data_IF_263801472212
#
_entry.id   IF_263801472212
#
_cell.length_a   1.000
_cell.length_b   1.000
_cell.length_c   1.000
_cell.angle_alpha   90.00
_cell.angle_beta   90.00
_cell.angle_gamma   90.00
#
_symmetry.space_group_name_H-M   'P 1'
#
loop_
_entity.id
_entity.type
_entity.pdbx_description
1 polymer ?
#
# COMPACT_ATOMS: atom_id res chain seq x y z
N UNK A 1 -1.44 17.98 -28.06
CA UNK A 1 -2.11 17.32 -27.07
C UNK A 1 -1.35 17.16 -25.84
N UNK A 2 -1.27 17.70 -24.46
CA UNK A 2 -0.23 17.46 -23.53
C UNK A 2 -0.59 16.35 -23.05
N UNK A 3 0.65 15.36 -22.72
CA UNK A 3 0.21 14.08 -21.61
C UNK A 3 0.74 14.54 -20.14
N UNK A 4 -0.65 14.06 -19.32
CA UNK A 4 0.15 14.24 -17.81
C UNK A 4 1.09 13.50 -17.91
N UNK A 5 1.77 13.61 -16.23
CA UNK A 5 2.99 12.64 -15.64
C UNK A 5 1.92 11.75 -14.71
N UNK A 6 0.78 11.98 -14.24
CA UNK A 6 -0.23 11.04 -13.48
C UNK A 6 -1.65 11.34 -14.20
N UNK A 7 -1.67 10.07 -13.98
CA UNK A 7 -3.52 9.32 -14.10
C UNK A 7 -4.25 8.90 -13.18
N UNK A 8 -5.48 9.22 -12.49
CA UNK A 8 -6.17 8.22 -11.83
C UNK A 8 -6.97 7.77 -12.11
N UNK A 9 -7.27 6.37 -12.22
CA UNK A 9 -8.88 5.31 -12.79
C UNK A 9 -9.11 4.83 -11.63
N UNK A 10 -10.30 4.65 -11.33
CA UNK A 10 -11.12 4.58 -10.29
C UNK A 10 -12.10 3.54 -11.55
N UNK A 11 -11.54 2.24 -11.89
CA UNK A 11 -12.37 1.26 -12.51
C UNK A 11 -13.03 0.86 -11.92
N UNK A 12 -14.90 0.57 -11.78
CA UNK A 12 -15.32 -0.52 -11.18
C UNK A 12 -14.96 -0.48 -9.68
N UNK A 13 -15.59 -1.47 -8.94
CA UNK A 13 -15.77 -1.57 -7.53
C UNK A 13 -14.53 -2.31 -6.76
N UNK A 14 -13.93 -2.32 -5.54
CA UNK A 14 -13.16 -2.30 -4.36
C UNK A 14 -13.74 -4.16 -4.34
N UNK A 15 -12.68 -4.89 -4.81
CA UNK A 15 -12.49 -6.71 -4.92
C UNK A 15 -12.48 -7.10 -3.30
N UNK A 16 -13.15 -7.81 -2.76
CA UNK A 16 -12.80 -8.44 -1.63
C UNK A 16 -11.24 -8.44 -1.19
N UNK A 17 -10.77 -8.25 -0.12
CA UNK A 17 -9.62 -8.22 0.55
C UNK A 17 -9.09 -9.79 0.96
N UNK A 18 -7.72 -10.24 0.71
CA UNK A 18 -7.56 -11.75 1.13
C UNK A 18 -8.06 -11.63 2.77
N UNK A 19 -7.76 -10.91 3.78
CA UNK A 19 -8.09 -10.64 5.00
C UNK A 19 -8.98 -9.83 5.85
N UNK A 20 -9.33 -9.52 6.68
CA UNK A 20 -10.43 -9.20 7.37
C UNK A 20 -10.42 -7.54 7.42
N UNK A 21 -11.05 -6.95 7.29
CA UNK A 21 -10.77 -4.58 7.48
C UNK A 21 -9.70 -4.77 9.46
N UNK A 22 -10.39 -5.68 9.93
CA UNK A 22 -9.37 -5.47 10.99
C UNK A 22 -8.11 -5.97 11.27
N UNK A 23 -7.85 -7.11 10.02
CA UNK A 23 -6.67 -7.33 10.49
C UNK A 23 -5.53 -6.79 9.43
N UNK A 24 -5.82 -5.96 8.13
CA UNK A 24 -5.20 -4.94 7.67
C UNK A 24 -5.13 -3.82 8.74
N UNK A 25 -6.29 -3.32 9.84
CA UNK A 25 -6.22 -2.19 11.11
C UNK A 25 -5.01 -2.76 11.76
N UNK A 26 -4.76 -3.95 12.15
CA UNK A 26 -4.09 -4.75 13.26
C UNK A 26 -2.47 -4.02 12.66
N UNK A 27 -2.35 -4.71 11.21
CA UNK A 27 -0.82 -4.57 10.91
C UNK A 27 -0.37 -2.85 10.73
N UNK A 28 -1.48 -2.12 10.23
CA UNK A 28 -1.00 -0.50 9.95
C UNK A 28 -0.65 -0.08 11.46
N UNK A 29 -1.54 -0.34 12.41
CA UNK A 29 -1.26 0.21 13.90
C UNK A 29 0.12 -0.23 14.39
N UNK A 30 0.06 -1.59 14.62
CA UNK A 30 1.72 -1.96 14.68
C UNK A 30 2.78 -1.10 14.30
N UNK A 31 3.14 -0.93 12.38
CA UNK A 31 3.93 -0.33 12.32
C UNK A 31 4.17 1.16 12.40
N UNK A 32 2.75 1.68 12.67
CA UNK A 32 2.43 3.03 12.88
C UNK A 32 2.97 3.84 14.47
N UNK A 33 2.90 2.48 15.79
CA UNK A 33 3.46 2.39 16.59
C UNK A 33 4.95 2.45 16.77
N UNK A 34 5.73 1.50 15.59
CA UNK A 34 7.04 1.09 15.28
C UNK A 34 7.42 2.68 15.11
N UNK A 35 7.07 3.25 13.98
CA UNK A 35 7.54 4.65 13.56
C UNK A 35 6.98 5.58 14.54
N UNK A 36 6.00 5.71 15.33
CA UNK A 36 6.12 6.57 16.45
C UNK A 36 6.81 6.43 17.69
N UNK A 37 7.64 5.43 17.93
CA UNK A 37 8.82 4.88 18.83
C UNK A 37 10.10 5.58 18.05
N UNK A 38 10.21 5.64 16.92
CA UNK A 38 11.42 5.95 16.40
C UNK A 38 11.47 7.12 15.66
N UNK A 39 10.32 7.88 16.42
CA UNK A 39 10.31 9.18 15.68
C UNK A 39 10.63 9.12 13.83
N UNK A 40 9.78 8.33 13.47
CA UNK A 40 9.58 8.52 11.93
C UNK A 40 8.00 8.88 11.43
N UNK A 41 7.84 10.18 10.29
CA UNK A 41 7.13 10.98 9.73
C UNK A 41 6.72 9.82 8.75
N UNK A 42 7.85 9.10 7.72
CA UNK A 42 6.97 8.60 6.64
C UNK A 42 7.63 7.24 6.50
N UNK A 43 6.96 6.16 5.87
CA UNK A 43 7.34 4.89 5.36
C UNK A 43 6.94 4.98 3.78
N UNK A 44 8.14 4.41 2.76
CA UNK A 44 7.79 4.58 1.71
C UNK A 44 7.93 2.90 1.55
N UNK A 45 7.22 2.25 1.05
CA UNK A 45 6.93 0.50 0.92
C UNK A 45 7.32 0.34 -0.56
N UNK A 46 8.46 -0.17 -1.01
CA UNK A 46 8.93 -0.58 -2.56
C UNK A 46 8.78 -2.33 -2.76
N UNK A 47 8.80 -2.77 -1.62
CA UNK A 47 8.93 -4.50 -1.99
C UNK A 47 7.54 -5.07 -1.95
N UNK A 48 7.32 -6.06 -2.83
CA UNK A 48 6.26 -6.80 -3.04
C UNK A 48 5.34 -7.16 -1.76
N UNK A 49 6.29 -7.58 -1.32
CA UNK A 49 5.76 -8.40 -0.22
C UNK A 49 5.32 -7.23 1.04
N UNK A 50 6.01 -6.55 1.59
CA UNK A 50 5.61 -5.47 2.14
C UNK A 50 4.20 -4.52 1.74
N UNK A 51 4.21 -3.98 0.47
CA UNK A 51 2.92 -3.17 -0.53
C UNK A 51 1.48 -4.52 -0.33
N UNK A 52 1.96 -5.71 -0.38
CA UNK A 52 1.23 -6.86 -0.30
C UNK A 52 0.49 -6.72 0.89
N UNK A 53 1.29 -7.23 2.26
CA UNK A 53 1.10 -7.38 4.15
C UNK A 53 0.21 -6.52 4.36
N UNK A 54 0.29 -4.96 3.99
CA UNK A 54 0.08 -3.83 4.27
C UNK A 54 -1.20 -3.62 3.82
N UNK A 55 -1.56 -3.51 2.33
CA UNK A 55 -2.67 -3.62 1.40
C UNK A 55 -3.83 -4.28 0.73
N UNK A 56 -2.93 -5.27 1.12
CA UNK A 56 -3.79 -6.74 -0.14
C UNK A 56 -3.35 -6.55 -1.16
N UNK A 57 -2.55 -5.45 -1.97
CA UNK A 57 -2.04 -5.02 -3.40
C UNK A 57 -0.68 -6.03 -3.87
N UNK A 58 -1.14 -7.25 -4.62
CA UNK A 58 0.43 -7.49 -4.82
C UNK A 58 0.83 -6.84 -6.49
N UNK A 59 1.71 -6.09 -6.95
CA UNK A 59 2.62 -5.69 -7.82
C UNK A 59 2.77 -6.51 -8.71
N UNK A 60 2.63 -6.24 -10.21
CA UNK A 60 3.92 -7.07 -11.20
C UNK A 60 4.50 -6.02 -11.70
N UNK A 61 5.98 -5.92 -11.30
CA UNK A 61 6.97 -5.15 -11.29
C UNK A 61 7.46 -4.44 -13.08
N UNK A 62 7.34 -5.86 -13.52
CA UNK A 62 7.87 -5.30 -15.62
C UNK A 62 9.34 -4.69 -15.69
N UNK A 63 9.69 -4.64 -14.47
CA UNK A 63 11.38 -3.78 -14.24
C UNK A 63 10.64 -2.22 -14.33
N UNK A 64 9.61 -1.93 -13.19
CA UNK A 64 9.24 -0.38 -13.50
C UNK A 64 9.02 -0.36 -12.09
N UNK A 65 10.02 0.35 -11.66
CA UNK A 65 10.55 0.90 -10.15
C UNK A 65 9.89 2.05 -9.53
#
# INVERSE_FOLDING_TARGET
>A
MERPDFFELQNGTKVKLPFSNQEYKNRLNKVREVMSKDNIDMIILTSMHNIAYYTGFIYCSFGRP
#
